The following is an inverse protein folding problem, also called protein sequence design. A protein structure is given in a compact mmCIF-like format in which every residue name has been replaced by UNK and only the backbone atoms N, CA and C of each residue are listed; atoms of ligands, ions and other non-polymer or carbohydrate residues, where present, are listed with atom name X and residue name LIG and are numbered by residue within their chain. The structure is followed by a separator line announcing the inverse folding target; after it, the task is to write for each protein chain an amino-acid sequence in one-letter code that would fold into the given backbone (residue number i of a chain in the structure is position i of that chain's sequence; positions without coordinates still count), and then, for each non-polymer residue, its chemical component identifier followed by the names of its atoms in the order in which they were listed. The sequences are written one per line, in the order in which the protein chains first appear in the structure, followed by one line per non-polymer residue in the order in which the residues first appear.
data_IF_448623923233
#
_entry.id   IF_448623923233
#
_cell.length_a   1.000
_cell.length_b   1.000
_cell.length_c   1.000
_cell.angle_alpha   90.00
_cell.angle_beta   90.00
_cell.angle_gamma   90.00
#
_symmetry.space_group_name_H-M   'P 1'
#
loop_
_entity.id
_entity.type
_entity.pdbx_description
1 polymer ?
#
# COMPACT_ATOMS: atom_id res chain seq x y z
N UNK A 1 8.97 7.64 16.86
CA UNK A 1 8.75 6.90 16.18
C UNK A 1 7.76 8.15 15.32
N UNK A 2 8.03 8.61 13.91
CA UNK A 2 7.27 9.44 13.20
C UNK A 2 5.47 8.84 13.08
N UNK A 3 4.70 10.29 13.18
CA UNK A 3 3.44 9.74 13.40
C UNK A 3 3.47 10.42 11.93
N UNK A 4 2.24 9.71 11.36
CA UNK A 4 1.75 9.43 9.74
C UNK A 4 0.30 9.77 9.99
N UNK A 5 -0.24 10.60 9.81
CA UNK A 5 -1.70 10.57 9.78
C UNK A 5 -2.30 9.84 9.01
N UNK A 6 -3.38 9.15 9.09
CA UNK A 6 -4.28 8.29 7.68
C UNK A 6 -5.80 9.08 7.78
N UNK A 7 -6.18 8.99 6.77
CA UNK A 7 -7.76 9.01 6.54
C UNK A 7 -8.45 7.69 5.66
N UNK A 8 -9.04 6.63 6.37
CA UNK A 8 -9.84 5.89 5.89
C UNK A 8 -10.67 6.33 4.97
N UNK A 9 -10.42 6.11 3.30
CA UNK A 9 -11.40 6.72 2.68
C UNK A 9 -12.80 5.94 2.45
N UNK A 10 -12.62 4.36 3.12
CA UNK A 10 -13.48 3.44 3.23
C UNK A 10 -13.44 2.62 4.67
N UNK A 11 -14.34 3.70 5.74
CA UNK A 11 -14.40 3.16 6.87
C UNK A 11 -14.57 1.66 7.61
N UNK A 12 -14.77 0.85 6.33
CA UNK A 12 -15.23 -0.49 6.62
C UNK A 12 -13.58 -1.39 6.90
N UNK A 13 -12.55 -0.59 5.96
CA UNK A 13 -11.60 -1.57 5.90
C UNK A 13 -11.03 -1.12 7.59
N UNK A 14 -10.05 -2.69 7.66
CA UNK A 14 -9.08 -1.96 8.71
C UNK A 14 -7.82 -0.69 8.54
N UNK A 15 -7.45 -0.18 9.60
CA UNK A 15 -6.18 0.70 9.48
C UNK A 15 -5.42 -0.36 8.98
N UNK A 16 -3.76 0.38 7.80
CA UNK A 16 -2.59 -0.52 8.19
C UNK A 16 -2.24 -0.51 9.01
N UNK A 17 -1.42 -2.15 9.22
CA UNK A 17 -0.79 -2.29 10.15
C UNK A 17 0.16 -3.16 10.57
N UNK A 18 1.38 -2.86 11.59
CA UNK A 18 2.26 -3.94 11.41
C UNK A 18 2.15 -5.51 11.93
N UNK A 19 2.50 -6.38 10.78
CA UNK A 19 2.37 -7.90 11.43
C UNK A 19 3.16 -7.88 12.57
N UNK A 20 4.38 -7.62 12.94
CA UNK A 20 5.39 -8.11 14.18
C UNK A 20 5.80 -6.96 14.50
N UNK A 21 5.84 -6.70 15.97
CA UNK A 21 6.85 -5.33 16.70
C UNK A 21 8.39 -5.53 15.75
N UNK A 22 8.77 -4.50 15.21
CA UNK A 22 9.95 -4.22 14.22
C UNK A 22 9.82 -3.96 12.72
N UNK A 23 8.58 -4.91 12.55
CA UNK A 23 8.42 -4.66 10.68
C UNK A 23 8.59 -3.09 10.47
N UNK A 24 9.26 -3.11 8.94
CA UNK A 24 9.38 -2.12 8.69
C UNK A 24 8.62 -1.42 7.72
N UNK A 25 7.33 -1.99 7.48
CA UNK A 25 6.55 -1.76 6.53
C UNK A 25 4.92 -2.44 7.23
N UNK A 26 4.05 -1.33 7.19
CA UNK A 26 2.55 -1.44 7.59
C UNK A 26 1.93 -1.84 5.88
N UNK A 27 1.03 -2.96 6.34
CA UNK A 27 0.24 -4.30 5.07
C UNK A 27 -0.84 -2.76 4.99
N UNK A 28 -0.96 -2.58 3.66
CA UNK A 28 -2.18 -2.28 2.97
C UNK A 28 -3.14 -3.04 2.72
N UNK A 29 -4.25 -2.88 2.53
CA UNK A 29 -5.56 -3.66 2.19
C UNK A 29 -6.01 -3.19 0.99
N UNK A 30 -6.19 -4.25 0.05
CA UNK A 30 -7.20 -4.19 -1.14
C UNK A 30 -8.69 -3.62 -0.64
N UNK A 31 -9.28 -2.61 -1.57
CA UNK A 31 -10.26 -1.98 -1.19
C UNK A 31 -11.58 -2.80 -2.35
N UNK A 32 -11.14 -3.37 -3.29
CA UNK A 32 -12.25 -4.20 -4.25
C UNK A 32 -11.25 -5.55 -4.14
N UNK A 33 -12.00 -6.80 -4.69
CA UNK A 33 -11.67 -7.65 -5.66
C UNK A 33 -10.85 -7.29 -6.83
N UNK A 34 -10.23 -8.03 -6.97
CA UNK A 34 -9.50 -7.98 -8.42
C UNK A 34 -8.72 -9.18 -9.03
N UNK A 35 -9.12 -9.83 -10.58
CA UNK A 35 -8.22 -10.67 -10.87
C UNK A 35 -7.39 -10.38 -11.78
N UNK A 36 -6.56 -10.82 -11.75
CA UNK A 36 -5.16 -10.42 -12.37
C UNK A 36 -4.58 -11.55 -13.36
N UNK A 37 -4.87 -11.78 -14.93
CA UNK A 37 -5.07 -12.93 -16.05
C UNK A 37 -3.68 -13.08 -16.11
N UNK A 38 -3.16 -13.94 -15.84
CA UNK A 38 -1.96 -15.02 -16.45
C UNK A 38 -1.38 -14.00 -17.06
N UNK A 39 0.11 -13.74 -17.41
CA UNK A 39 0.92 -13.51 -18.87
C UNK A 39 0.90 -11.80 -18.85
N UNK A 40 0.76 -11.04 -17.77
CA UNK A 40 1.20 -9.71 -17.40
C UNK A 40 -0.14 -9.26 -17.39
N UNK A 41 -1.29 -9.52 -16.83
CA UNK A 41 -2.55 -9.00 -16.42
C UNK A 41 -2.06 -8.01 -15.62
N UNK A 42 -2.96 -6.86 -15.35
CA UNK A 42 -2.48 -5.63 -14.27
C UNK A 42 -4.15 -4.81 -13.79
N UNK A 43 -4.00 -4.37 -12.94
CA UNK A 43 -5.50 -4.02 -12.23
C UNK A 43 -4.57 -2.46 -11.21
N UNK A 44 -5.35 -1.57 -11.41
CA UNK A 44 -5.42 -0.15 -10.63
C UNK A 44 -5.94 -0.48 -9.38
N UNK A 45 -5.65 -1.22 -8.13
CA UNK A 45 -6.27 -1.64 -6.98
C UNK A 45 -6.76 -0.21 -5.73
N UNK A 46 -7.33 0.06 -5.73
CA UNK A 46 -7.43 1.25 -4.82
C UNK A 46 -6.95 0.47 -3.20
N UNK A 47 -6.63 1.16 -2.62
CA UNK A 47 -6.17 0.81 -0.81
C UNK A 47 -7.12 1.46 0.08
N UNK A 48 -8.38 2.43 -0.32
CA UNK A 48 -9.19 2.96 0.62
C UNK A 48 -8.43 3.55 1.51
N UNK A 49 -7.25 4.47 1.43
CA UNK A 49 -6.75 5.58 2.37
C UNK A 49 -6.10 5.75 1.63
N UNK A 50 -5.89 7.32 2.75
CA UNK A 50 -4.72 8.81 2.30
C UNK A 50 -3.88 8.86 3.40
N UNK A 51 -2.78 9.62 3.27
CA UNK A 51 -1.75 9.56 4.46
C UNK A 51 -1.40 11.18 3.96
N UNK A 52 -0.48 11.67 5.25
CA UNK A 52 0.04 12.72 5.58
C UNK A 52 1.11 12.43 5.53
N UNK A 53 2.05 12.24 4.80
CA UNK A 53 4.00 12.13 5.20
C UNK A 53 4.25 13.56 5.58
N UNK A 54 5.19 13.77 6.58
CA UNK A 54 6.07 14.80 6.86
C UNK A 54 6.77 15.62 5.75
N UNK A 55 7.50 17.22 5.36
CA UNK A 55 8.19 17.19 4.53
C UNK A 55 9.52 16.37 4.64
N UNK A 56 10.02 15.99 3.79
CA UNK A 56 11.47 15.74 3.40
C UNK A 56 11.51 14.31 3.79
N UNK A 57 10.44 13.48 3.81
CA UNK A 57 9.75 12.22 3.87
C UNK A 57 9.17 11.36 2.64
N UNK A 58 9.64 10.61 2.33
CA UNK A 58 9.24 9.78 1.48
C UNK A 58 8.27 8.39 2.10
N UNK A 59 7.67 7.91 1.42
CA UNK A 59 6.92 6.09 1.71
C UNK A 59 7.14 5.40 0.21
N UNK A 60 7.17 4.59 0.83
CA UNK A 60 7.53 3.49 -0.40
C UNK A 60 6.10 2.14 -0.18
N UNK A 61 5.74 1.67 -1.41
CA UNK A 61 4.87 1.16 -1.48
C UNK A 61 5.74 0.10 -1.90
N UNK A 62 5.78 -1.65 -1.48
CA UNK A 62 6.63 -2.19 -1.74
C UNK A 62 5.61 -3.58 -1.76
N UNK A 63 5.94 -5.18 -2.54
CA UNK A 63 5.26 -6.14 -2.67
C UNK A 63 5.26 -6.76 -1.75
N UNK A 64 4.33 -7.61 -1.26
CA UNK A 64 4.13 -8.65 -0.16
C UNK A 64 5.27 -9.80 -0.52
N UNK A 65 6.46 -10.32 -0.30
CA UNK A 65 7.19 -11.43 -0.67
C UNK A 65 6.31 -12.49 -1.05
N UNK A 66 5.74 -12.71 0.07
CA UNK A 66 4.91 -14.21 -0.17
C UNK A 66 3.96 -14.30 -1.30
N UNK A 67 2.99 -13.10 -1.47
CA UNK A 67 2.12 -13.16 -2.97
C UNK A 67 3.27 -12.86 -4.23
N UNK A 68 3.97 -12.56 -3.86
CA UNK A 68 4.88 -12.08 -5.18
C UNK A 68 5.93 -13.83 -5.46
N UNK A 69 5.64 -14.44 -4.19
CA UNK A 69 6.47 -15.69 -4.31
C UNK A 69 5.50 -16.92 -4.96
N UNK A 70 4.06 -16.91 -4.57
CA UNK A 70 3.56 -18.14 -4.97
C UNK A 70 2.87 -17.67 -5.68
N UNK A 71 2.62 -16.51 -6.15
CA UNK A 71 1.10 -15.92 -7.30
C UNK A 71 1.86 -15.06 -8.44
N UNK A 72 3.55 -14.61 -8.39
CA UNK A 72 3.55 -13.59 -9.27
C UNK A 72 3.27 -11.97 -8.99
N UNK A 73 2.48 -12.08 -7.80
CA UNK A 73 1.80 -10.72 -7.77
C UNK A 73 2.75 -9.47 -7.04
N UNK A 74 2.87 -8.67 -7.85
CA UNK A 74 4.18 -7.28 -7.73
C UNK A 74 3.44 -5.97 -8.02
N UNK A 75 3.74 -4.91 -7.62
CA UNK A 75 3.60 -3.97 -7.79
C UNK A 75 4.16 -2.97 -9.30
N UNK A 76 3.69 -3.04 -10.36
CA UNK A 76 4.72 -2.61 -11.50
C UNK A 76 5.18 -1.60 -11.48
N UNK A 77 5.27 -0.94 -10.48
CA UNK A 77 6.10 0.76 -9.84
C UNK A 77 6.91 0.48 -8.70
N UNK A 78 7.26 -0.45 -8.84
CA UNK A 78 7.68 -0.86 -7.05
C UNK A 78 9.26 -0.49 -7.03
N UNK A 79 10.33 0.12 -6.34
CA UNK A 79 9.08 0.63 -5.22
C UNK A 79 8.45 2.01 -5.55
N UNK A 80 6.97 1.52 -5.45
CA UNK A 80 6.11 2.97 -5.48
C UNK A 80 6.51 3.81 -4.65
N UNK A 81 6.78 5.39 -5.01
CA UNK A 81 7.43 6.38 -4.40
C UNK A 81 5.60 6.91 -3.50
N UNK A 82 5.66 7.49 -2.71
CA UNK A 82 4.61 8.39 -2.08
C UNK A 82 4.96 9.80 -1.38
N UNK A 83 5.13 10.84 -2.42
CA UNK A 83 5.58 12.23 -1.83
C UNK A 83 4.93 12.84 -0.97
N UNK A 84 5.38 13.38 -0.08
CA UNK A 84 5.02 14.16 1.43
C UNK A 84 4.05 15.21 0.84
N UNK A 85 4.20 15.43 -0.46
CA UNK A 85 2.60 16.40 -0.67
C UNK A 85 1.32 15.78 -1.01
N UNK A 86 1.15 14.24 -1.34
CA UNK A 86 0.21 13.61 -1.97
C UNK A 86 -0.45 12.98 -0.72
N UNK A 87 -2.27 14.01 -1.11
CA UNK A 87 -3.31 13.55 -0.21
C UNK A 87 -4.57 12.74 -1.13
N UNK A 88 -4.14 12.14 -1.88
CA UNK A 88 -5.60 11.43 -2.59
C UNK A 88 -5.05 10.53 -2.35
N UNK A 89 -6.39 9.09 -2.80
CA UNK A 89 -6.02 7.73 -2.07
C UNK A 89 -4.97 6.96 -2.41
N UNK A 90 -3.96 6.08 -1.80
CA UNK A 90 -2.49 5.13 -2.28
C UNK A 90 -3.47 4.47 -2.96
#
# INVERSE_FOLDING_TARGET
MLRVPIVRLDPDLPAPAYAQPGDAGADLRARHEATLAPGGGRALVATGIALALPPGVAGFVQPRSGLALRHGVTCLNTPGLIDSGYRDEL
#
